data_IF_194298565737
#
_entry.id   IF_194298565737
#
_cell.length_a   1.000
_cell.length_b   1.000
_cell.length_c   1.000
_cell.angle_alpha   90.00
_cell.angle_beta   90.00
_cell.angle_gamma   90.00
#
_symmetry.space_group_name_H-M   'P 1'
#
loop_
_entity.id
_entity.type
_entity.pdbx_description
1 polymer ?
#
# COMPACT_ATOMS: atom_id res chain seq x y z
N UNK A 1 -17.45 -15.39 3.04
CA UNK A 1 -17.30 -15.85 0.94
C UNK A 1 -18.36 -16.68 0.57
N UNK A 2 -18.75 -17.89 0.60
CA UNK A 2 -19.72 -18.57 -0.05
C UNK A 2 -21.36 -17.54 -0.08
N UNK A 3 -21.70 -17.24 0.93
CA UNK A 3 -22.98 -16.72 1.19
C UNK A 3 -22.46 -15.11 -0.04
N UNK A 4 -21.50 -14.23 0.43
CA UNK A 4 -21.33 -13.44 -0.86
C UNK A 4 -20.78 -13.54 -2.06
N UNK A 5 -20.59 -14.63 -2.45
CA UNK A 5 -20.21 -14.90 -3.78
C UNK A 5 -21.66 -15.41 -4.63
N UNK A 6 -22.54 -15.91 -3.73
CA UNK A 6 -23.63 -16.45 -4.08
C UNK A 6 -24.95 -15.24 -4.26
N UNK A 7 -24.72 -14.03 -3.46
CA UNK A 7 -25.47 -13.28 -3.70
C UNK A 7 -24.91 -12.26 -4.76
N UNK A 8 -23.30 -12.01 -4.64
CA UNK A 8 -22.96 -10.87 -6.18
C UNK A 8 -22.60 -11.39 -7.55
N UNK A 9 -22.42 -12.78 -7.61
CA UNK A 9 -22.25 -13.48 -8.80
C UNK A 9 -23.47 -13.21 -9.67
N UNK A 10 -24.78 -13.35 -9.72
CA UNK A 10 -25.49 -13.30 -10.26
C UNK A 10 -25.57 -11.90 -11.01
N UNK A 11 -25.31 -10.89 -9.91
CA UNK A 11 -25.37 -9.02 -10.59
C UNK A 11 -24.42 -9.09 -11.16
N UNK A 12 -23.13 -9.05 -10.43
CA UNK A 12 -21.61 -8.88 -10.92
C UNK A 12 -20.82 -9.52 -11.26
N UNK A 13 -21.11 -10.81 -11.47
CA UNK A 13 -20.39 -12.15 -12.65
C UNK A 13 -19.05 -11.85 -12.05
N UNK A 14 -17.91 -11.65 -12.40
CA UNK A 14 -16.46 -11.64 -12.53
C UNK A 14 -15.92 -10.97 -10.98
N UNK A 15 -16.35 -9.74 -11.17
CA UNK A 15 -16.22 -8.28 -10.38
C UNK A 15 -16.85 -9.21 -8.34
N UNK A 16 -18.15 -9.23 -8.82
CA UNK A 16 -18.90 -10.08 -7.58
C UNK A 16 -18.03 -11.32 -6.78
N UNK A 17 -17.19 -11.94 -7.53
CA UNK A 17 -15.98 -13.45 -7.37
C UNK A 17 -15.28 -12.48 -6.64
N UNK A 18 -14.55 -11.61 -6.94
CA UNK A 18 -13.17 -10.62 -6.42
C UNK A 18 -13.46 -9.58 -5.32
N UNK A 19 -14.95 -9.53 -5.31
CA UNK A 19 -15.16 -8.74 -4.02
C UNK A 19 -15.59 -10.09 -2.86
N UNK A 20 -16.15 -10.62 -2.93
CA UNK A 20 -16.40 -11.84 -2.09
C UNK A 20 -15.01 -12.48 -1.26
N UNK A 21 -14.16 -12.70 -2.77
CA UNK A 21 -12.85 -13.04 -1.98
C UNK A 21 -11.75 -11.87 -1.46
N UNK A 22 -11.73 -11.49 -1.86
CA UNK A 22 -11.08 -9.93 -0.52
C UNK A 22 -12.08 -9.61 0.50
N UNK A 23 -13.53 -9.90 0.66
CA UNK A 23 -14.37 -9.85 1.99
C UNK A 23 -13.40 -10.64 3.03
N UNK A 24 -12.95 -12.14 2.94
CA UNK A 24 -12.62 -12.87 3.09
C UNK A 24 -11.64 -12.30 4.44
N UNK A 25 -10.18 -11.45 4.21
CA UNK A 25 -9.17 -10.95 4.35
C UNK A 25 -10.02 -9.96 5.54
N UNK A 26 -10.91 -9.00 5.09
CA UNK A 26 -11.05 -7.90 6.55
C UNK A 26 -12.28 -8.82 7.27
N UNK A 27 -12.93 -9.94 7.18
CA UNK A 27 -13.68 -10.60 8.03
C UNK A 27 -12.19 -11.30 9.08
N UNK A 28 -11.77 -11.79 8.51
CA UNK A 28 -10.41 -12.52 9.35
C UNK A 28 -9.55 -11.64 9.76
N UNK A 29 -9.40 -10.11 10.00
CA UNK A 29 -8.88 -9.02 10.42
C UNK A 29 -9.55 -8.54 11.28
N UNK A 30 -11.08 -8.65 10.91
CA UNK A 30 -11.96 -8.60 12.29
C UNK A 30 -12.11 -9.28 13.26
N UNK A 31 -11.62 -10.76 12.75
CA UNK A 31 -11.78 -11.60 14.14
C UNK A 31 -10.50 -11.44 14.97
N UNK A 32 -9.48 -11.54 14.45
CA UNK A 32 -8.11 -11.26 14.67
C UNK A 32 -8.23 -10.05 15.63
N UNK A 33 -8.69 -9.39 15.20
CA UNK A 33 -9.05 -7.67 16.21
C UNK A 33 -9.58 -7.74 17.20
N UNK A 34 -10.65 -8.34 16.96
CA UNK A 34 -11.94 -8.54 18.00
C UNK A 34 -11.13 -9.44 19.00
N UNK A 35 -10.78 -10.42 19.22
CA UNK A 35 -9.71 -11.07 20.37
C UNK A 35 -8.66 -10.70 20.54
N UNK A 36 -7.99 -9.82 19.59
CA UNK A 36 -6.56 -9.22 20.27
C UNK A 36 -7.02 -8.17 21.26
N UNK A 37 -8.45 -7.14 21.05
CA UNK A 37 -9.45 -6.23 21.93
C UNK A 37 -9.50 -6.88 23.05
N UNK A 38 -10.13 -8.15 23.17
CA UNK A 38 -10.57 -8.69 24.19
C UNK A 38 -9.41 -9.64 25.61
N UNK A 39 -8.25 -9.83 24.90
CA UNK A 39 -6.94 -10.47 25.70
C UNK A 39 -6.41 -8.65 25.84
N UNK A 40 -6.77 -7.74 25.58
CA UNK A 40 -5.77 -6.54 26.20
C UNK A 40 -4.31 -5.88 25.47
N UNK A 41 -4.41 -6.83 24.55
CA UNK A 41 -2.74 -7.00 23.52
C UNK A 41 -3.11 -6.09 22.24
N UNK A 42 -4.26 -5.08 22.57
CA UNK A 42 -4.47 -4.18 21.30
C UNK A 42 -3.77 -3.12 21.61
N UNK A 43 -1.96 -2.50 20.57
CA UNK A 43 -1.52 -1.54 20.90
C UNK A 43 -2.38 -0.54 19.24
N UNK A 44 -3.25 0.01 19.47
CA UNK A 44 -3.79 0.74 18.61
C UNK A 44 -3.35 1.70 18.38
N UNK A 45 -2.31 1.84 17.66
CA UNK A 45 -1.61 3.57 17.17
C UNK A 45 -2.67 4.02 15.98
N UNK A 46 -3.30 5.21 16.40
CA UNK A 46 -4.20 5.70 14.96
C UNK A 46 -3.54 6.59 14.61
N UNK A 47 -2.18 6.79 15.43
CA UNK A 47 -1.49 7.86 14.67
C UNK A 47 -0.65 7.47 13.42
N UNK A 48 -0.22 6.32 13.72
CA UNK A 48 0.25 5.05 12.43
C UNK A 48 -1.09 5.09 11.45
N UNK A 49 -1.95 4.79 11.98
CA UNK A 49 -2.95 4.18 10.97
C UNK A 49 -3.17 5.49 10.19
N UNK A 50 -3.66 6.46 10.51
CA UNK A 50 -3.59 7.52 9.90
C UNK A 50 -2.74 8.47 9.07
N UNK A 51 -1.32 8.22 9.14
CA UNK A 51 -0.58 8.40 8.09
C UNK A 51 -0.67 7.71 7.29
N UNK A 52 -0.61 6.32 7.69
CA UNK A 52 -0.79 5.20 6.01
C UNK A 52 -1.78 5.51 5.46
N UNK A 53 -2.73 6.26 5.86
CA UNK A 53 -4.30 6.40 5.46
C UNK A 53 -3.70 8.11 4.44
N UNK A 54 -3.28 8.87 5.26
CA UNK A 54 -2.54 9.99 4.03
C UNK A 54 -1.78 9.99 3.37
N UNK A 55 -0.72 8.78 3.07
CA UNK A 55 0.02 8.40 2.62
C UNK A 55 -0.52 7.80 0.94
N UNK A 56 -1.40 6.85 1.23
CA UNK A 56 -2.51 6.27 0.36
C UNK A 56 -3.29 6.65 -0.48
N UNK A 57 -3.68 7.72 0.19
CA UNK A 57 -4.41 8.90 -0.70
C UNK A 57 -3.52 10.19 -1.09
N UNK A 58 -2.22 10.37 -1.08
CA UNK A 58 -1.66 10.95 -2.06
C UNK A 58 -1.46 10.25 -2.90
N UNK A 59 -0.35 9.13 -3.12
CA UNK A 59 -0.69 8.38 -4.13
C UNK A 59 -1.65 7.87 -5.07
N UNK A 60 -2.63 8.00 -4.72
CA UNK A 60 -3.43 7.96 -5.47
C UNK A 60 -4.00 8.82 -6.20
N UNK A 61 -4.38 10.26 -5.50
CA UNK A 61 -4.31 11.76 -5.75
C UNK A 61 -3.55 11.81 -7.39
N UNK A 62 -2.03 11.41 -6.82
CA UNK A 62 -0.78 11.87 -8.00
C UNK A 62 -0.83 10.73 -8.96
N UNK A 63 -1.20 9.16 -8.94
CA UNK A 63 -1.56 8.45 -9.76
C UNK A 63 -2.74 8.70 -10.47
N UNK A 64 -3.89 9.28 -10.17
CA UNK A 64 -5.22 9.91 -11.30
C UNK A 64 -4.99 10.94 -11.63
N UNK A 65 -4.42 12.02 -11.10
CA UNK A 65 -3.56 13.10 -11.68
C UNK A 65 -2.88 12.57 -12.79
N UNK A 66 -1.76 11.59 -12.32
CA UNK A 66 -0.71 11.27 -14.02
C UNK A 66 -1.91 10.34 -15.10
N UNK A 67 -2.68 9.85 -14.80
CA UNK A 67 -3.58 9.08 -15.63
C UNK A 67 -4.48 9.66 -16.17
N UNK A 68 -5.21 10.98 -16.07
CA UNK A 68 -5.89 12.00 -16.43
C UNK A 68 -4.88 12.95 -17.44
N UNK A 69 -4.08 12.91 -16.95
CA UNK A 69 -3.05 13.84 -17.89
C UNK A 69 -2.58 13.20 -19.31
N UNK A 70 -2.26 12.09 -18.45
CA UNK A 70 -1.54 11.64 -19.72
C UNK A 70 -2.72 10.68 -21.07
N UNK A 71 -4.08 10.14 -20.52
CA UNK A 71 -5.22 10.18 -21.32
C UNK A 71 -5.55 10.97 -21.50
N UNK A 72 -5.64 12.05 -21.68
CA UNK A 72 -6.48 13.53 -21.60
C UNK A 72 -5.30 13.82 -23.15
N UNK A 73 -4.31 13.62 -23.59
CA UNK A 73 -3.04 13.81 -24.59
C UNK A 73 -3.39 12.65 -25.30
N UNK A 74 -3.91 11.43 -25.40
CA UNK A 74 -4.25 9.83 -26.17
C UNK A 74 -5.27 10.35 -26.99
N UNK A 75 -4.84 10.29 -28.20
CA UNK A 75 -5.98 10.83 -29.35
C UNK A 75 -6.16 9.20 -29.45
N UNK A 76 -7.83 8.81 -28.88
CA UNK A 76 -8.87 7.74 -29.14
C UNK A 76 -8.43 6.89 -30.63
N UNK A 77 -8.42 7.43 -31.15
CA UNK A 77 -8.37 6.99 -32.50
C UNK A 77 -7.41 6.02 -32.89
N UNK A 78 -6.68 6.03 -31.87
CA UNK A 78 -4.58 4.89 -31.73
C UNK A 78 -5.20 3.49 -31.04
N UNK A 79 -6.29 3.88 -30.37
CA UNK A 79 -6.35 2.91 -28.93
C UNK A 79 -6.60 0.93 -29.22
N UNK A 80 -7.33 1.36 -30.68
CA UNK A 80 -8.23 0.22 -31.32
C UNK A 80 -7.28 -0.93 -31.92
N UNK A 81 -6.24 -0.46 -32.33
CA UNK A 81 -5.17 -1.45 -32.57
C UNK A 81 -4.50 -2.62 -31.88
N UNK A 82 -3.73 -3.26 -32.00
CA UNK A 82 -2.33 -4.40 -31.38
C UNK A 82 -1.30 -3.24 -30.67
N UNK A 83 -1.17 -2.20 -31.25
CA UNK A 83 0.14 -1.37 -30.85
C UNK A 83 -0.68 -0.18 -29.72
N UNK A 84 -2.02 0.50 -29.98
CA UNK A 84 -2.90 1.25 -28.74
C UNK A 84 -2.80 0.25 -27.73
N UNK A 85 -3.05 -1.03 -27.38
CA UNK A 85 -2.82 -1.79 -26.43
C UNK A 85 -1.77 -1.80 -25.73
N UNK A 86 -0.20 -2.32 -26.40
CA UNK A 86 0.86 -1.49 -25.82
C UNK A 86 1.20 -0.67 -25.19
N UNK A 87 0.76 0.16 -25.71
CA UNK A 87 1.10 1.54 -25.53
C UNK A 87 0.06 1.93 -23.96
N UNK A 88 -0.62 1.80 -23.68
CA UNK A 88 -1.91 1.46 -22.67
C UNK A 88 -0.95 0.24 -21.58
N UNK A 89 -0.87 -0.19 -21.92
CA UNK A 89 0.60 -1.22 -20.82
C UNK A 89 1.37 -0.90 -20.63
N UNK A 90 2.40 0.24 -21.23
CA UNK A 90 3.80 0.69 -20.69
C UNK A 90 2.93 2.14 -19.92
N UNK A 91 2.27 2.70 -20.46
CA UNK A 91 1.42 4.26 -19.48
C UNK A 91 1.26 3.42 -18.17
N UNK A 92 0.69 2.26 -18.03
CA UNK A 92 0.14 1.70 -17.08
C UNK A 92 1.31 1.23 -15.85
N UNK A 93 2.33 0.58 -16.89
CA UNK A 93 3.93 0.59 -16.10
C UNK A 93 4.28 1.64 -15.90
N UNK A 94 4.63 2.91 -16.14
CA UNK A 94 5.38 4.41 -15.98
C UNK A 94 4.48 4.42 -14.54
N UNK A 95 3.50 4.38 -14.79
CA UNK A 95 2.27 5.26 -13.33
C UNK A 95 2.65 4.16 -12.39
N UNK A 96 2.55 2.73 -12.41
CA UNK A 96 2.57 2.33 -11.41
C UNK A 96 4.10 2.46 -10.40
N UNK A 97 5.47 2.75 -11.53
CA UNK A 97 6.40 2.91 -11.11
C UNK A 97 6.23 4.31 -10.49
N UNK A 98 6.10 5.37 -11.29
CA UNK A 98 6.04 6.63 -10.47
C UNK A 98 4.76 6.70 -9.36
N UNK A 99 4.16 5.85 -9.06
CA UNK A 99 3.18 5.78 -7.72
C UNK A 99 3.77 5.09 -6.44
N UNK A 100 4.68 3.92 -7.15
CA UNK A 100 5.77 3.31 -5.96
C UNK A 100 6.80 4.29 -5.77
N UNK A 101 7.19 5.15 -6.28
CA UNK A 101 8.02 5.59 -5.87
C UNK A 101 7.60 7.24 -5.24
N UNK A 102 6.37 7.72 -5.32
CA UNK A 102 5.92 8.69 -4.78
C UNK A 102 5.71 8.19 -2.95
N UNK A 103 5.23 6.53 -3.32
CA UNK A 103 4.75 5.87 -1.75
C UNK A 103 6.31 5.61 -0.88
N UNK A 104 7.42 5.41 -1.38
CA UNK A 104 8.51 5.37 -0.80
C UNK A 104 8.57 6.94 -0.01
N UNK A 105 8.37 7.94 -1.01
CA UNK A 105 9.40 9.54 -0.45
C UNK A 105 7.89 9.86 0.58
N UNK A 106 6.63 9.19 0.22
CA UNK A 106 5.51 9.58 1.57
C UNK A 106 6.08 8.83 2.56
N UNK A 107 6.30 7.45 2.79
CA UNK A 107 6.82 6.95 4.46
C UNK A 107 8.12 7.66 4.41
N UNK A 108 8.92 8.27 4.33
CA UNK A 108 9.96 8.57 4.35
C UNK A 108 9.52 9.80 5.11
N UNK A 109 8.67 10.38 4.12
CA UNK A 109 8.87 12.20 5.06
C UNK A 109 7.78 12.04 6.33
N UNK A 110 6.83 10.66 6.24
CA UNK A 110 5.97 10.56 7.03
C UNK A 110 6.82 10.35 8.41
N UNK A 111 7.63 9.23 8.60
CA UNK A 111 8.40 8.52 9.85
C UNK A 111 7.32 7.26 10.40
N UNK A 112 6.29 6.75 9.30
CA UNK A 112 5.39 6.65 9.90
C UNK A 112 5.87 4.98 10.41
N UNK A 113 7.17 4.45 10.04
CA UNK A 113 7.75 3.00 10.74
C UNK A 113 8.24 3.10 11.20
N UNK A 114 8.38 3.60 12.48
CA UNK A 114 9.33 3.08 13.83
C UNK A 114 10.44 2.10 13.62
N UNK A 115 11.68 2.03 14.06
CA UNK A 115 12.71 0.67 14.20
C UNK A 115 12.18 -0.39 14.72
N UNK A 116 10.87 -0.53 15.69
CA UNK A 116 10.26 -1.51 16.18
C UNK A 116 9.65 -1.70 15.07
N UNK A 117 8.72 -1.68 14.57
CA UNK A 117 7.68 -1.88 13.60
C UNK A 117 8.70 -2.49 12.09
N UNK A 118 9.44 -1.81 12.11
CA UNK A 118 10.32 -2.76 10.86
C UNK A 118 11.03 -3.73 11.40
N UNK A 119 11.44 -4.10 12.99
CA UNK A 119 11.92 -5.30 13.44
C UNK A 119 11.17 -6.49 13.74
N UNK A 120 9.23 -6.16 13.97
CA UNK A 120 8.54 -7.13 13.80
C UNK A 120 7.86 -7.36 12.35
N UNK A 121 8.16 -6.54 11.79
CA UNK A 121 7.77 -7.10 10.08
C UNK A 121 9.13 -7.68 10.23
N UNK A 122 10.14 -7.47 9.78
CA UNK A 122 11.35 -8.72 9.15
C UNK A 122 11.37 -9.67 10.68
N UNK A 123 10.74 -9.71 11.54
CA UNK A 123 10.64 -10.87 12.41
C UNK A 123 9.56 -11.76 11.93
N UNK A 124 8.78 -11.85 11.07
CA UNK A 124 7.72 -12.21 10.12
C UNK A 124 8.06 -12.79 9.26
N UNK A 125 8.83 -11.95 8.25
CA UNK A 125 9.56 -12.58 7.17
C UNK A 125 10.40 -13.79 7.00
N UNK A 126 10.19 -14.56 6.17
CA UNK A 126 11.26 -15.65 5.56
C UNK A 126 12.91 -15.03 5.85
N UNK A 127 13.86 -15.80 6.35
CA UNK A 127 15.05 -15.62 6.58
C UNK A 127 16.10 -15.41 5.07
N UNK A 128 15.35 -15.71 3.68
CA UNK A 128 15.98 -15.49 2.58
C UNK A 128 16.07 -13.72 2.40
N UNK A 129 14.41 -12.96 2.76
CA UNK A 129 14.70 -11.75 2.80
C UNK A 129 15.58 -11.04 4.12
N UNK A 130 16.08 -11.38 5.15
CA UNK A 130 16.67 -10.62 5.23
C UNK A 130 18.08 -10.36 5.34
N UNK A 131 18.05 -10.59 3.58
CA UNK A 131 19.95 -10.30 3.04
C UNK A 131 19.33 -9.05 2.42
N UNK A 132 17.66 -8.31 2.57
CA UNK A 132 17.87 -7.09 2.18
C UNK A 132 17.63 -6.24 3.19
N UNK A 133 17.86 -6.46 4.93
CA UNK A 133 17.78 -5.63 5.60
C UNK A 133 19.33 -4.41 5.49
N UNK A 134 20.37 -4.68 5.21
CA UNK A 134 21.18 -3.22 4.81
C UNK A 134 20.70 -2.60 3.83
N UNK A 135 19.62 -2.63 2.89
CA UNK A 135 19.68 -2.08 1.70
C UNK A 135 18.05 -1.17 2.14
N UNK A 136 17.46 -1.86 3.46
CA UNK A 136 16.31 -0.97 4.16
C UNK A 136 16.80 -0.07 5.18
N UNK A 137 17.36 -1.20 5.24
CA UNK A 137 18.29 0.05 6.87
C UNK A 137 19.16 1.19 6.29
N UNK A 138 19.72 1.38 4.98
CA UNK A 138 20.15 2.46 4.91
C UNK A 138 19.44 3.45 4.30
N UNK A 139 18.07 3.13 3.62
CA UNK A 139 17.43 4.40 3.09
C UNK A 139 16.46 4.89 4.17
N UNK A 140 16.33 3.81 5.26
CA UNK A 140 15.14 4.33 6.55
C UNK A 140 15.66 5.05 7.59
N UNK A 141 17.01 4.85 7.81
CA UNK A 141 17.90 4.93 9.47
C UNK A 141 18.12 6.24 8.91
N UNK A 142 18.88 7.05 8.05
CA UNK A 142 19.07 8.76 8.30
C UNK A 142 18.03 9.44 8.47
N UNK A 143 16.90 9.14 8.46
CA UNK A 143 15.69 10.08 9.31
C UNK A 143 15.92 10.11 10.63
N UNK A 144 15.94 9.14 11.52
CA UNK A 144 15.84 9.48 12.68
C UNK A 144 16.94 9.70 13.31
N UNK A 145 18.05 10.56 12.95
CA UNK A 145 19.26 10.76 13.89
C UNK A 145 18.76 12.13 13.69
N UNK A 146 17.93 12.82 13.48
CA UNK A 146 17.36 14.05 14.03
C UNK A 146 16.73 14.49 14.65
N UNK A 147 16.33 13.77 15.73
CA UNK A 147 15.33 14.46 17.00
C UNK A 147 15.92 13.58 18.08
N UNK A 148 17.41 13.66 18.16
CA UNK A 148 17.78 14.21 19.58
C UNK A 148 18.06 15.38 20.26
N UNK A 149 17.56 15.89 20.55
CA UNK A 149 17.88 17.07 21.22
C UNK A 149 18.94 16.34 22.58
N UNK A 150 20.26 17.05 22.58
CA UNK A 150 21.50 16.88 23.16
C UNK A 150 20.89 17.71 24.54
N UNK A 151 20.85 16.77 25.64
CA UNK A 151 20.25 17.94 27.01
C UNK A 151 21.26 17.04 28.12
N UNK A 152 22.78 17.18 27.80
CA UNK A 152 23.55 17.50 28.83
C UNK A 152 24.73 18.59 28.99
N UNK A 153 24.30 19.46 29.84
CA UNK A 153 24.79 20.14 30.96
C UNK A 153 24.09 20.28 32.26
#
# INVERSE_FOLDING_TARGET
NIILSIILIPRFQIIGAAVAYSSIYAVSFAIVYYYARMFGISCHNMKTLSKIWVSAILVFAVAFMMHTYLFSGSIPILQTGLSGKMYGLIQALVISAVSLTVYFISIRLTSTLKESDLEMLFSVMPRRLTALKPLASWVLIRSSQRKQPDYDT
#
